data_IF_149606892399
#
_entry.id   IF_149606892399
#
_cell.length_a   1.000
_cell.length_b   1.000
_cell.length_c   1.000
_cell.angle_alpha   90.00
_cell.angle_beta   90.00
_cell.angle_gamma   90.00
#
_symmetry.space_group_name_H-M   'P 1'
#
loop_
_entity.id
_entity.type
_entity.pdbx_description
1 polymer ?
#
# COMPACT_ATOMS: atom_id res chain seq x y z
N UNK A 1 -4.02 -21.35 25.30
CA UNK A 1 -4.39 -20.61 23.43
C UNK A 1 -3.12 -21.15 22.65
N UNK A 2 -3.57 -22.16 22.11
CA UNK A 2 -2.44 -22.89 21.29
C UNK A 2 -2.73 -21.98 20.22
N UNK A 3 -1.02 -21.88 19.43
CA UNK A 3 -0.66 -21.01 18.27
C UNK A 3 -1.58 -20.42 17.13
N UNK A 4 -2.33 -18.88 17.57
CA UNK A 4 -2.87 -18.34 16.43
C UNK A 4 -1.68 -18.71 14.86
N UNK A 5 -2.09 -18.63 13.56
CA UNK A 5 -1.04 -18.80 12.25
C UNK A 5 -0.42 -17.70 12.76
N UNK A 6 0.68 -17.22 12.38
CA UNK A 6 1.75 -16.04 12.88
C UNK A 6 1.81 -15.21 14.06
N UNK A 7 1.41 -16.25 15.00
CA UNK A 7 1.95 -15.34 16.32
C UNK A 7 2.68 -16.50 16.89
N UNK A 8 3.76 -15.60 17.48
CA UNK A 8 4.55 -16.77 18.22
C UNK A 8 4.67 -15.69 20.03
N UNK A 9 4.77 -16.33 21.02
CA UNK A 9 5.11 -16.14 22.31
C UNK A 9 7.03 -16.21 22.68
N UNK A 10 7.94 -14.96 22.55
CA UNK A 10 9.41 -15.06 22.93
C UNK A 10 9.40 -13.96 23.81
N UNK A 11 10.76 -14.09 24.55
CA UNK A 11 10.79 -13.38 25.83
C UNK A 11 9.32 -13.03 26.49
N UNK A 12 8.54 -13.13 26.36
CA UNK A 12 7.26 -12.70 27.47
C UNK A 12 6.20 -12.40 26.67
N UNK A 13 7.02 -11.47 25.35
CA UNK A 13 6.16 -10.38 24.13
C UNK A 13 5.22 -11.70 23.35
N UNK A 14 4.11 -11.12 22.88
CA UNK A 14 3.27 -11.80 21.47
C UNK A 14 4.14 -11.40 20.78
N UNK A 15 4.37 -12.13 19.86
CA UNK A 15 5.32 -11.49 17.98
C UNK A 15 4.25 -11.92 17.10
N UNK A 16 3.81 -11.52 15.91
CA UNK A 16 3.11 -11.30 14.76
C UNK A 16 4.48 -11.56 13.73
N UNK A 17 4.11 -12.89 12.98
CA UNK A 17 5.17 -12.23 11.90
C UNK A 17 4.06 -12.94 10.51
N UNK A 18 3.55 -12.03 9.94
CA UNK A 18 2.91 -11.69 8.54
C UNK A 18 3.17 -11.38 7.53
N UNK A 19 2.57 -12.14 6.66
CA UNK A 19 3.24 -11.32 5.01
C UNK A 19 3.43 -9.92 4.77
N UNK A 20 4.68 -9.21 4.45
CA UNK A 20 4.25 -8.01 4.90
C UNK A 20 4.74 -7.19 5.79
N UNK A 21 5.07 -7.69 7.21
CA UNK A 21 5.91 -7.46 8.16
C UNK A 21 7.44 -7.68 7.60
N UNK A 22 8.08 -6.53 7.96
CA UNK A 22 9.52 -6.44 7.80
C UNK A 22 10.84 -6.77 8.78
N UNK A 23 9.51 -6.70 9.93
CA UNK A 23 10.67 -7.54 11.32
C UNK A 23 9.10 -8.04 11.72
N UNK A 24 9.53 -8.88 12.42
CA UNK A 24 8.57 -9.79 13.74
C UNK A 24 8.11 -8.36 14.87
N UNK A 25 6.59 -8.11 14.84
CA UNK A 25 6.06 -7.29 15.48
C UNK A 25 5.21 -7.65 17.28
N UNK A 26 5.87 -6.69 17.97
CA UNK A 26 5.69 -7.25 19.38
C UNK A 26 4.12 -6.11 19.38
N UNK A 27 3.10 -7.47 19.83
CA UNK A 27 1.72 -6.94 19.58
C UNK A 27 1.44 -6.58 21.00
N UNK A 28 0.84 -5.21 21.20
CA UNK A 28 0.05 -4.94 22.53
C UNK A 28 -1.68 -4.54 21.69
N UNK A 29 -2.42 -5.33 22.63
CA UNK A 29 -4.23 -5.03 22.50
C UNK A 29 -4.33 -4.47 24.12
N UNK A 30 -5.61 -3.06 24.28
CA UNK A 30 -5.84 -2.93 25.17
C UNK A 30 -4.68 -2.14 25.77
N UNK A 31 -3.53 -2.41 26.06
CA UNK A 31 -2.04 -2.01 26.86
C UNK A 31 -1.06 -1.25 26.15
N UNK A 32 -0.06 -0.92 27.21
CA UNK A 32 1.07 0.22 26.54
C UNK A 32 2.14 -0.86 26.74
N UNK A 33 3.38 -0.93 26.29
CA UNK A 33 4.48 -1.86 26.37
C UNK A 33 5.22 -1.30 27.76
N UNK A 34 5.65 -2.05 28.83
CA UNK A 34 6.24 -1.53 29.81
C UNK A 34 7.90 -1.46 29.65
N UNK A 35 8.41 -0.66 30.47
CA UNK A 35 9.96 -0.15 30.39
C UNK A 35 10.77 -1.61 30.05
N UNK A 36 10.43 -2.60 30.77
CA UNK A 36 11.40 -3.67 30.53
C UNK A 36 11.22 -4.32 29.09
N UNK A 37 9.50 -4.42 28.58
CA UNK A 37 9.79 -4.55 26.95
C UNK A 37 9.74 -3.88 25.91
N UNK A 38 10.02 -2.31 26.35
CA UNK A 38 10.33 -1.37 25.35
C UNK A 38 11.74 -1.67 24.99
N UNK A 39 12.61 -2.07 25.99
CA UNK A 39 13.91 -2.22 26.11
C UNK A 39 13.91 -3.69 25.49
N UNK A 40 13.47 -4.47 25.55
CA UNK A 40 13.46 -5.87 24.52
C UNK A 40 13.08 -5.70 23.15
N UNK A 41 12.16 -4.98 22.84
CA UNK A 41 11.00 -4.72 21.22
C UNK A 41 12.91 -3.65 21.23
N UNK A 42 13.59 -3.40 21.49
CA UNK A 42 14.71 -2.50 20.60
C UNK A 42 16.03 -3.27 20.52
N UNK A 43 16.07 -3.81 21.72
CA UNK A 43 17.51 -5.08 22.04
C UNK A 43 17.13 -6.41 20.75
N UNK A 44 15.97 -6.40 20.32
CA UNK A 44 15.88 -7.74 19.67
C UNK A 44 15.62 -7.21 17.93
N UNK A 45 15.31 -6.04 17.79
CA UNK A 45 14.95 -5.35 16.52
C UNK A 45 13.19 -5.64 15.82
N UNK A 46 12.89 -5.84 17.14
CA UNK A 46 11.68 -6.16 16.86
C UNK A 46 10.67 -4.82 16.58
N UNK A 47 9.43 -5.01 15.69
CA UNK A 47 8.92 -3.61 15.30
C UNK A 47 7.78 -3.35 16.43
N UNK A 48 6.57 -2.94 16.38
CA UNK A 48 5.91 -2.17 17.68
C UNK A 48 4.61 -2.30 16.94
N UNK A 49 3.80 -2.96 17.44
CA UNK A 49 2.60 -3.14 16.92
C UNK A 49 1.65 -2.53 18.02
N UNK A 50 0.38 -1.33 18.03
CA UNK A 50 -0.03 -1.05 19.01
C UNK A 50 -1.81 -1.02 18.82
N UNK A 51 -2.83 -1.80 19.23
CA UNK A 51 -4.12 -1.92 18.54
C UNK A 51 -4.79 -1.19 20.44
N UNK A 52 -5.92 -0.26 20.51
CA UNK A 52 -6.87 -1.03 21.65
C UNK A 52 -5.82 0.23 22.54
N UNK A 53 -5.08 1.51 21.95
CA UNK A 53 -4.38 2.06 23.05
C UNK A 53 -5.66 2.71 23.83
N UNK A 54 -4.82 2.52 25.26
CA UNK A 54 -5.69 2.62 27.09
C UNK A 54 -6.14 4.31 26.29
N UNK A 55 -7.46 4.84 26.80
CA UNK A 55 -7.83 6.56 27.24
C UNK A 55 -6.28 7.23 27.30
N UNK A 56 -6.12 7.08 28.52
CA UNK A 56 -4.69 7.72 28.92
C UNK A 56 -3.46 7.81 28.19
N UNK A 57 -3.16 7.30 27.01
CA UNK A 57 -2.15 6.56 26.02
C UNK A 57 -2.44 7.11 24.39
N UNK A 58 -3.83 7.39 24.67
CA UNK A 58 -4.12 8.03 22.96
C UNK A 58 -3.27 9.01 22.63
N UNK A 59 -2.75 10.17 23.31
CA UNK A 59 -1.95 10.95 22.93
C UNK A 59 -0.37 10.58 22.22
N UNK A 60 -0.07 9.18 21.78
CA UNK A 60 0.94 8.07 21.70
C UNK A 60 2.27 8.70 22.09
N UNK A 61 2.52 9.56 23.11
CA UNK A 61 3.24 10.36 23.66
C UNK A 61 4.78 9.47 23.76
N UNK A 62 4.06 8.08 24.60
CA UNK A 62 4.64 7.05 25.08
C UNK A 62 5.68 6.27 23.86
N UNK A 63 5.62 6.82 22.89
CA UNK A 63 6.41 6.69 21.51
C UNK A 63 7.83 6.33 21.46
N UNK A 64 8.10 8.11 22.26
CA UNK A 64 9.22 8.55 22.47
C UNK A 64 10.24 8.02 23.67
N UNK A 65 9.76 6.82 23.95
CA UNK A 65 10.35 5.98 25.07
C UNK A 65 11.43 5.10 24.32
N UNK A 66 11.19 4.63 22.79
CA UNK A 66 11.60 3.68 21.55
C UNK A 66 12.63 4.07 20.86
N UNK A 67 13.89 4.61 21.46
CA UNK A 67 14.84 4.89 21.09
C UNK A 67 15.76 4.20 20.04
N UNK A 68 15.44 3.66 18.84
CA UNK A 68 15.70 3.24 17.54
C UNK A 68 14.72 2.48 17.16
N UNK A 69 13.63 2.08 17.04
CA UNK A 69 12.32 1.56 16.82
C UNK A 69 12.53 2.15 15.11
N UNK A 70 12.59 0.74 14.36
CA UNK A 70 12.55 0.87 12.88
C UNK A 70 10.86 0.59 12.63
N UNK A 71 10.39 -0.10 12.80
CA UNK A 71 8.99 -0.26 12.23
C UNK A 71 7.87 -0.13 13.86
N UNK A 72 6.81 0.31 12.88
CA UNK A 72 5.79 0.56 13.94
C UNK A 72 4.34 0.59 13.33
N UNK A 73 3.12 -0.19 13.54
CA UNK A 73 2.04 -0.31 13.06
C UNK A 73 1.20 0.30 14.52
N UNK A 74 0.18 1.07 14.31
CA UNK A 74 -0.85 2.09 14.85
C UNK A 74 -2.11 1.48 14.41
N UNK A 75 -2.91 0.84 15.17
CA UNK A 75 -4.31 0.65 14.44
C UNK A 75 -5.60 0.93 15.82
N UNK A 76 -6.14 1.91 14.77
CA UNK A 76 -7.30 2.25 16.10
C UNK A 76 -8.15 3.74 15.92
N UNK A 77 -8.51 4.00 16.65
CA UNK A 77 -9.94 5.70 16.51
C UNK A 77 -9.79 6.62 17.58
N UNK A 78 -9.58 7.49 16.86
CA UNK A 78 -8.80 9.12 17.62
C UNK A 78 -7.61 9.06 18.34
N UNK A 79 -6.64 8.44 18.05
CA UNK A 79 -5.67 8.79 18.26
C UNK A 79 -4.23 10.17 18.25
N UNK A 80 -3.92 10.74 18.43
CA UNK A 80 -2.92 11.41 18.41
C UNK A 80 -1.83 10.71 17.82
N UNK A 81 -1.51 11.44 16.32
CA UNK A 81 -0.16 10.75 15.71
C UNK A 81 0.95 11.24 15.27
N UNK A 82 0.38 12.50 16.12
CA UNK A 82 1.98 13.97 15.50
C UNK A 82 3.48 13.04 16.42
N UNK A 83 3.51 12.53 17.36
CA UNK A 83 4.55 12.39 18.36
C UNK A 83 5.21 11.32 17.22
N UNK A 84 4.30 10.32 16.35
CA UNK A 84 4.69 9.46 15.18
C UNK A 84 6.43 10.17 14.80
N UNK A 85 6.45 11.46 14.09
CA UNK A 85 6.79 12.11 13.53
C UNK A 85 8.72 12.37 14.11
N UNK A 86 8.73 12.00 15.24
CA UNK A 86 10.18 12.03 16.34
C UNK A 86 10.67 11.15 16.22
N UNK A 87 9.97 9.90 15.66
CA UNK A 87 10.96 8.53 16.04
C UNK A 87 11.09 8.36 14.15
N UNK A 88 12.34 8.94 14.10
CA UNK A 88 13.20 9.62 13.27
C UNK A 88 14.00 8.51 12.16
N UNK A 89 14.28 7.63 13.05
CA UNK A 89 15.04 5.60 13.23
C UNK A 89 13.68 4.68 12.04
N UNK A 90 12.81 5.26 12.35
CA UNK A 90 11.42 4.76 11.58
C UNK A 90 11.98 4.19 10.10
N UNK A 91 11.71 2.91 9.27
CA UNK A 91 11.80 2.34 7.77
C UNK A 91 10.48 2.02 7.53
N UNK A 92 9.99 1.56 8.44
CA UNK A 92 8.37 0.87 8.16
C UNK A 92 7.50 1.69 9.12
N UNK A 93 6.45 2.31 8.44
CA UNK A 93 5.13 2.85 9.08
C UNK A 93 3.98 2.22 8.74
N UNK A 94 3.37 1.82 9.62
CA UNK A 94 1.26 1.61 9.23
C UNK A 94 0.68 2.49 10.45
N UNK A 95 -0.31 3.77 9.63
CA UNK A 95 -1.14 4.25 10.65
C UNK A 95 -2.46 3.92 10.25
N UNK A 96 -3.14 3.02 10.46
CA UNK A 96 -4.03 2.98 10.57
C UNK A 96 -5.60 2.98 11.79
N UNK A 97 -5.63 4.65 11.89
CA UNK A 97 -6.28 5.40 12.33
C UNK A 97 -7.22 5.78 12.06
N UNK A 98 -8.61 5.43 12.59
CA UNK A 98 -9.76 6.11 12.03
C UNK A 98 -9.67 7.73 12.98
N UNK A 99 -10.40 9.18 12.24
CA UNK A 99 -10.03 10.19 13.05
C UNK A 99 -8.85 11.05 13.43
N UNK A 100 -7.60 10.08 12.76
CA UNK A 100 -6.56 10.52 12.80
C UNK A 100 -6.23 12.35 12.82
N UNK A 101 -5.12 13.02 13.41
CA UNK A 101 -5.40 14.69 12.83
C UNK A 101 -3.89 14.21 11.90
N UNK A 102 -3.71 15.18 11.19
CA UNK A 102 -2.81 15.72 9.98
C UNK A 102 -1.57 15.49 10.27
N UNK A 103 -0.57 14.66 10.31
CA UNK A 103 0.99 14.49 10.60
C UNK A 103 1.85 14.82 9.77
N UNK A 104 2.71 15.71 10.05
CA UNK A 104 4.27 15.93 9.26
C UNK A 104 4.79 14.99 9.42
N UNK A 105 4.99 14.01 8.18
CA UNK A 105 6.03 12.98 8.41
C UNK A 105 7.43 12.85 7.52
N UNK A 106 7.55 14.55 7.29
CA UNK A 106 9.06 14.44 6.77
C UNK A 106 10.34 14.59 7.40
N UNK A 107 10.34 14.68 9.23
CA UNK A 107 10.69 14.51 9.56
C UNK A 107 11.70 12.75 9.64
N UNK A 108 10.50 12.15 9.50
CA UNK A 108 10.90 10.40 8.87
C UNK A 108 12.00 10.28 8.07
N UNK A 109 13.03 11.12 7.80
CA UNK A 109 13.87 10.84 6.72
C UNK A 109 14.80 9.18 6.66
N UNK A 110 14.59 8.35 7.46
CA UNK A 110 14.81 7.01 7.31
C UNK A 110 13.59 6.12 6.76
N UNK A 111 12.28 6.52 6.00
CA UNK A 111 11.16 6.14 6.16
C UNK A 111 11.19 5.01 4.65
N UNK A 112 10.92 3.78 4.38
CA UNK A 112 10.86 3.02 2.86
C UNK A 112 10.03 2.90 2.84
N UNK A 113 9.07 2.41 3.92
CA UNK A 113 7.42 1.79 3.31
C UNK A 113 6.37 2.76 4.66
N UNK A 114 5.67 3.09 3.72
CA UNK A 114 4.44 3.77 4.59
C UNK A 114 3.19 3.08 4.22
N UNK A 115 2.11 2.66 5.06
CA UNK A 115 0.59 2.85 4.85
C UNK A 115 -0.64 3.21 6.08
N UNK A 116 -1.41 3.93 5.09
CA UNK A 116 -2.24 4.48 5.99
C UNK A 116 -3.16 5.03 5.03
N UNK A 117 -4.08 6.19 6.21
CA UNK A 117 -5.24 7.24 5.04
C UNK A 117 -4.21 7.80 4.66
N UNK A 118 -4.63 8.37 3.31
CA UNK A 118 -4.32 9.35 2.37
C UNK A 118 -4.59 11.09 3.09
N UNK A 119 -5.52 11.30 3.50
CA UNK A 119 -5.97 12.81 3.74
C UNK A 119 -4.96 13.22 4.60
N UNK A 120 -4.62 12.01 6.07
CA UNK A 120 -3.71 12.75 7.25
C UNK A 120 -2.62 12.04 6.84
N UNK A 121 -1.99 11.81 5.85
CA UNK A 121 -0.38 11.59 5.39
C UNK A 121 0.19 12.27 4.39
N UNK A 122 -0.71 13.19 3.84
CA UNK A 122 0.26 13.42 2.47
C UNK A 122 1.17 13.91 2.13
N UNK A 123 1.92 14.70 3.68
CA UNK A 123 3.24 14.93 3.78
C UNK A 123 4.22 13.28 3.28
N UNK A 124 4.06 12.33 3.71
CA UNK A 124 5.12 11.26 3.08
C UNK A 124 5.60 11.27 2.03
N UNK A 125 4.91 12.20 1.20
CA UNK A 125 5.08 11.48 -0.55
C UNK A 125 6.56 12.88 -0.53
N UNK A 126 6.86 13.50 0.51
CA UNK A 126 8.17 15.08 0.27
C UNK A 126 9.36 14.06 1.15
N UNK A 127 8.87 12.41 1.62
CA UNK A 127 10.08 11.62 1.83
C UNK A 127 10.80 11.35 1.19
N UNK A 128 12.11 11.55 0.55
CA UNK A 128 13.04 11.18 -0.42
C UNK A 128 13.60 9.26 -0.44
N UNK A 129 13.18 8.86 0.76
CA UNK A 129 13.74 7.90 0.88
C UNK A 129 12.20 6.55 0.60
N UNK A 130 11.14 7.21 0.11
CA UNK A 130 10.18 6.62 0.28
C UNK A 130 10.12 5.40 -1.02
N UNK A 131 9.99 4.26 -0.94
CA UNK A 131 10.42 3.04 -2.07
C UNK A 131 8.74 2.69 -1.92
N UNK A 132 8.28 2.34 -1.00
CA UNK A 132 6.56 1.92 -0.83
C UNK A 132 5.80 2.67 -0.44
N UNK A 133 4.04 2.68 -0.67
CA UNK A 133 3.80 3.48 0.33
C UNK A 133 1.74 2.45 -0.89
N UNK A 134 1.27 3.00 0.22
CA UNK A 134 0.30 2.06 0.21
C UNK A 134 -1.13 3.51 1.04
N UNK A 135 -2.29 2.99 0.41
CA UNK A 135 -3.19 4.43 0.81
C UNK A 135 -4.91 3.91 0.76
N UNK A 136 -5.46 3.72 1.91
CA UNK A 136 -6.74 3.86 1.88
C UNK A 136 -7.44 5.29 1.97
N UNK A 137 -8.54 5.65 1.72
CA UNK A 137 -9.57 6.48 1.95
C UNK A 137 -9.05 7.43 0.59
N UNK A 138 -8.56 7.19 -0.27
CA UNK A 138 -8.09 8.42 -1.42
C UNK A 138 -9.53 8.61 -2.09
N UNK A 139 -9.99 9.47 -1.16
CA UNK A 139 -11.59 10.05 -1.16
C UNK A 139 -11.48 11.48 -2.81
N UNK A 140 -9.94 12.18 -2.77
CA UNK A 140 -9.54 13.65 -3.53
C UNK A 140 -8.85 12.78 -4.59
N UNK A 141 -9.00 13.51 -5.85
CA UNK A 141 -8.04 13.84 -7.31
C UNK A 141 -6.59 13.90 -6.81
N UNK A 142 -6.50 13.67 -5.36
CA UNK A 142 -5.48 14.95 -4.60
C UNK A 142 -4.14 13.69 -4.92
N UNK A 143 -3.66 13.18 -5.37
CA UNK A 143 -2.62 12.11 -5.92
C UNK A 143 -2.21 13.04 -7.23
N UNK A 144 -1.69 14.57 -6.78
CA UNK A 144 -1.62 14.82 -8.28
C UNK A 144 -0.19 14.77 -9.02
N UNK A 145 0.51 14.59 -8.06
CA UNK A 145 1.79 14.07 -8.65
C UNK A 145 2.76 12.74 -7.93
N UNK A 146 2.55 11.48 -8.51
CA UNK A 146 3.72 10.48 -8.01
C UNK A 146 5.17 10.90 -7.79
N UNK A 147 5.84 11.04 -6.94
CA UNK A 147 6.87 11.12 -6.43
C UNK A 147 8.64 9.90 -7.41
N UNK A 148 9.42 10.83 -7.79
CA UNK A 148 9.70 10.09 -9.03
C UNK A 148 10.60 9.13 -8.62
N UNK A 149 11.35 8.86 -7.26
CA UNK A 149 11.47 7.76 -6.62
C UNK A 149 10.95 6.83 -5.88
N UNK A 150 9.65 7.02 -5.75
CA UNK A 150 8.57 5.58 -5.40
C UNK A 150 8.57 4.51 -6.72
N UNK A 151 8.90 3.29 -6.00
CA UNK A 151 8.87 2.49 -6.55
C UNK A 151 7.48 1.28 -6.50
N UNK A 152 7.20 1.47 -5.91
CA UNK A 152 5.73 0.28 -5.74
C UNK A 152 4.24 1.42 -4.65
N UNK A 153 3.38 1.63 -5.51
CA UNK A 153 2.49 1.86 -5.01
C UNK A 153 0.84 1.13 -4.74
N UNK A 154 -0.09 1.25 -3.84
CA UNK A 154 -0.98 0.77 -3.84
C UNK A 154 -2.08 1.55 -3.23
N UNK A 155 -3.14 1.34 -3.90
CA UNK A 155 -4.45 2.68 -4.00
C UNK A 155 -5.69 1.66 -3.09
N UNK A 156 -5.49 1.31 -2.07
CA UNK A 156 -6.63 0.00 -1.64
C UNK A 156 -8.26 0.29 -1.82
N UNK A 157 -8.60 1.48 -1.47
CA UNK A 157 -9.71 2.56 -1.83
C UNK A 157 -9.52 3.70 -2.54
N UNK A 158 -9.72 3.82 -3.71
CA UNK A 158 -9.73 4.76 -4.72
C UNK A 158 -10.91 5.58 -5.41
N UNK A 159 -12.16 5.50 -4.83
CA UNK A 159 -13.34 5.77 -5.55
C UNK A 159 -13.35 6.89 -6.76
N UNK A 160 -12.68 8.24 -6.45
CA UNK A 160 -12.62 9.53 -7.09
C UNK A 160 -11.40 9.43 -7.88
N UNK A 161 -10.44 8.13 -7.85
CA UNK A 161 -9.26 8.33 -8.45
C UNK A 161 -9.83 7.83 -10.21
N UNK A 162 -9.35 9.00 -11.26
CA UNK A 162 -9.27 8.55 -12.60
C UNK A 162 -7.85 8.29 -13.54
N UNK A 163 -7.11 9.31 -12.83
CA UNK A 163 -5.56 9.31 -13.50
C UNK A 163 -4.42 9.00 -12.90
N UNK A 164 -3.47 9.03 -12.87
CA UNK A 164 -2.15 9.34 -12.58
C UNK A 164 -1.66 9.83 -13.49
N UNK A 165 -0.57 11.24 -12.21
CA UNK A 165 0.60 11.28 -13.10
C UNK A 165 1.78 11.19 -12.39
N UNK A 166 3.06 10.77 -13.08
CA UNK A 166 4.56 10.42 -12.51
C UNK A 166 4.91 12.23 -12.46
N UNK A 167 5.83 12.59 -11.43
CA UNK A 167 5.96 14.19 -11.42
C UNK A 167 7.03 14.37 -12.48
N UNK A 168 6.54 15.50 -13.03
CA UNK A 168 7.51 16.66 -14.33
C UNK A 168 8.96 16.33 -14.11
N UNK A 169 9.72 16.16 -12.84
CA UNK A 169 10.72 16.68 -12.43
C UNK A 169 11.42 15.73 -11.88
N UNK A 170 11.40 14.35 -13.32
CA UNK A 170 12.23 13.41 -13.02
C UNK A 170 12.03 12.27 -13.78
N UNK A 171 12.40 11.40 -13.82
CA UNK A 171 11.96 9.55 -14.55
C UNK A 171 11.67 8.58 -13.46
N UNK A 172 9.91 8.35 -13.43
CA UNK A 172 9.30 7.80 -12.53
C UNK A 172 10.00 6.86 -12.36
N UNK A 173 10.43 6.15 -11.04
CA UNK A 173 11.01 4.79 -11.11
C UNK A 173 9.66 3.44 -10.83
N UNK A 174 8.46 3.98 -10.68
CA UNK A 174 7.43 2.74 -10.37
C UNK A 174 7.24 1.71 -11.39
N UNK A 175 7.36 0.75 -10.45
CA UNK A 175 7.48 -0.61 -11.00
C UNK A 175 5.98 -1.60 -10.79
N UNK A 176 5.64 -1.30 -9.85
CA UNK A 176 4.63 -2.06 -9.39
C UNK A 176 3.63 -0.63 -9.30
N UNK A 177 2.09 -0.96 -9.54
CA UNK A 177 1.12 -0.59 -9.05
C UNK A 177 -0.42 -1.16 -9.11
N UNK A 178 -1.04 -1.08 -7.84
CA UNK A 178 -2.31 -1.40 -7.35
C UNK A 178 -3.10 -0.08 -7.12
N UNK A 179 -4.73 -0.55 -7.89
CA UNK A 179 -5.80 0.23 -8.24
C UNK A 179 -6.72 -0.37 -7.78
N UNK A 180 -7.62 0.12 -6.32
CA UNK A 180 -8.49 -0.82 -6.35
C UNK A 180 -10.23 0.03 -6.02
N UNK A 181 -11.17 -0.23 -6.31
CA UNK A 181 -12.47 0.09 -6.00
C UNK A 181 -12.39 1.50 -6.93
N UNK A 182 -11.42 1.87 -7.78
CA UNK A 182 -11.84 3.22 -8.41
C UNK A 182 -13.35 2.86 -9.34
N UNK A 183 -14.22 3.98 -9.78
CA UNK A 183 -15.63 4.22 -10.06
C UNK A 183 -14.89 4.47 -11.41
N UNK A 184 -14.28 5.12 -12.15
CA UNK A 184 -13.42 4.76 -13.56
C UNK A 184 -11.84 5.11 -13.76
N UNK A 185 -11.55 4.69 -14.37
CA UNK A 185 -9.83 4.56 -14.33
C UNK A 185 -9.20 4.81 -15.96
N UNK A 186 -8.35 5.52 -16.46
CA UNK A 186 -8.17 5.93 -17.45
C UNK A 186 -6.14 5.26 -17.57
N UNK A 187 -6.23 4.34 -18.27
CA UNK A 187 -4.84 3.76 -18.73
C UNK A 187 -3.99 4.44 -19.26
N UNK A 188 -4.32 5.56 -19.74
CA UNK A 188 -3.75 6.14 -20.96
C UNK A 188 -2.37 7.21 -19.70
N UNK A 189 -3.10 7.00 -18.89
CA UNK A 189 -1.88 8.17 -17.54
C UNK A 189 -1.18 7.70 -17.45
N UNK A 190 -1.11 5.96 -17.69
CA UNK A 190 0.08 5.02 -16.97
C UNK A 190 1.33 4.89 -17.64
N UNK A 191 1.23 5.78 -19.34
CA UNK A 191 2.26 6.16 -19.86
C UNK A 191 3.39 7.32 -19.56
N UNK A 192 2.80 7.82 -18.24
CA UNK A 192 3.98 8.79 -17.53
C UNK A 192 5.00 7.66 -16.71
N UNK A 193 4.69 6.56 -16.61
CA UNK A 193 5.63 5.26 -15.68
C UNK A 193 5.93 4.61 -16.89
N UNK A 194 7.19 4.83 -16.85
CA UNK A 194 7.72 4.14 -18.11
C UNK A 194 8.52 2.72 -18.07
N UNK A 195 8.62 2.42 -16.18
CA UNK A 195 9.39 1.44 -16.04
C UNK A 195 8.32 0.50 -15.04
N UNK A 196 6.72 0.74 -15.25
CA UNK A 196 5.99 0.17 -15.08
C UNK A 196 6.06 -1.29 -15.53
N UNK A 197 5.96 -2.22 -14.56
CA UNK A 197 6.08 -3.68 -14.95
C UNK A 197 5.24 -4.69 -14.07
N UNK A 198 4.29 -4.36 -13.20
CA UNK A 198 3.08 -5.03 -12.92
C UNK A 198 2.28 -4.50 -12.63
N UNK A 199 0.97 -4.81 -12.74
CA UNK A 199 -0.20 -3.46 -12.62
C UNK A 199 -1.30 -4.62 -12.31
N UNK A 200 -2.10 -4.43 -10.81
CA UNK A 200 -3.40 -4.74 -10.77
C UNK A 200 -4.66 -3.70 -10.49
N UNK A 201 -5.03 -4.29 -11.61
CA UNK A 201 -6.65 -3.23 -10.62
C UNK A 201 -7.47 -3.98 -10.70
N UNK A 202 -8.22 -4.18 -9.62
CA UNK A 202 -9.10 -4.44 -8.52
C UNK A 202 -10.61 -3.45 -8.57
N UNK A 203 -11.95 -4.25 -8.73
CA UNK A 203 -13.29 -3.90 -8.71
C UNK A 203 -13.33 -2.70 -9.17
N UNK A 204 -12.87 -2.37 -10.14
CA UNK A 204 -13.08 -1.46 -11.12
C UNK A 204 -14.21 -1.39 -11.76
N UNK A 205 -14.53 -0.36 -11.57
CA UNK A 205 -16.33 -0.45 -12.47
C UNK A 205 -16.25 0.38 -13.62
N UNK A 206 -15.42 0.71 -14.52
CA UNK A 206 -14.94 1.43 -16.19
C UNK A 206 -13.26 1.40 -16.03
N UNK A 207 -13.09 0.81 -16.80
CA UNK A 207 -11.92 0.98 -17.47
C UNK A 207 -11.77 1.37 -18.72
N UNK A 208 -10.76 2.38 -19.39
CA UNK A 208 -10.68 3.10 -20.52
C UNK A 208 -9.41 3.23 -21.12
N UNK A 209 -9.27 3.46 -22.13
CA UNK A 209 -7.72 3.24 -22.49
C UNK A 209 -6.60 2.59 -22.51
N UNK A 210 -7.33 1.35 -22.65
CA UNK A 210 -6.28 -0.05 -22.37
C UNK A 210 -5.65 -0.34 -23.65
N UNK A 211 -5.40 0.21 -24.94
CA UNK A 211 -4.32 0.55 -25.69
C UNK A 211 -3.46 1.23 -24.92
N UNK A 212 -2.80 1.83 -24.57
CA UNK A 212 -1.87 2.51 -23.74
C UNK A 212 -1.12 1.12 -22.79
N UNK A 213 -1.91 0.15 -22.49
CA UNK A 213 -1.21 -0.58 -21.83
C UNK A 213 0.24 -1.45 -22.46
N UNK A 214 -0.91 -1.71 -24.08
CA UNK A 214 0.65 -2.03 -24.74
C UNK A 214 2.08 -1.55 -25.23
N UNK A 215 2.10 0.02 -24.77
CA UNK A 215 3.51 0.38 -24.97
C UNK A 215 4.45 0.77 -23.48
N UNK A 216 3.29 -0.18 -22.48
CA UNK A 216 4.30 -0.61 -21.17
C UNK A 216 4.95 -1.33 -21.41
N UNK A 217 6.12 -1.80 -20.59
CA UNK A 217 7.09 -2.68 -20.14
C UNK A 217 6.18 -4.03 -18.91
N UNK A 218 5.13 -3.80 -19.44
CA UNK A 218 4.67 -5.12 -18.46
C UNK A 218 5.03 -6.81 -18.63
N UNK A 219 4.95 -7.22 -17.42
CA UNK A 219 5.01 -8.41 -17.43
C UNK A 219 4.31 -9.43 -16.57
N UNK A 220 3.00 -8.57 -15.71
CA UNK A 220 2.10 -9.18 -15.49
C UNK A 220 1.05 -8.53 -15.20
N UNK A 221 -0.36 -8.21 -15.67
CA UNK A 221 -1.49 -7.68 -15.20
C UNK A 221 -2.59 -8.07 -14.78
N UNK A 222 -2.80 -7.91 -13.79
CA UNK A 222 -4.01 -8.30 -13.01
C UNK A 222 -5.24 -7.56 -13.32
N UNK A 223 -6.52 -8.37 -13.81
CA UNK A 223 -7.82 -7.32 -14.19
C UNK A 223 -9.30 -8.32 -13.39
N UNK A 224 -8.90 -7.91 -11.67
CA UNK A 224 -9.36 -8.57 -10.84
C UNK A 224 -10.88 -7.67 -10.92
N UNK A 225 -12.37 -8.61 -10.78
CA UNK A 225 -13.48 -8.39 -10.48
C UNK A 225 -14.13 -6.97 -11.46
N UNK A 226 -13.24 -6.41 -12.27
CA UNK A 226 -13.55 -5.47 -13.01
C UNK A 226 -14.55 -5.48 -13.88
N UNK A 227 -15.66 -4.70 -13.86
CA UNK A 227 -17.00 -4.61 -13.97
C UNK A 227 -17.04 -4.33 -16.17
N UNK A 228 -16.36 -3.83 -16.78
CA UNK A 228 -16.29 -2.79 -18.16
C UNK A 228 -14.72 -2.44 -18.12
N UNK A 229 -14.75 -2.84 -19.80
CA UNK A 229 -13.56 -2.72 -20.20
C UNK A 229 -13.94 -2.10 -21.90
N UNK A 230 -13.49 -0.98 -21.82
CA UNK A 230 -13.78 -0.06 -23.35
C UNK A 230 -13.23 -1.07 -24.47
N UNK A 231 -11.73 -0.84 -24.11
CA UNK A 231 -10.89 -1.41 -25.50
C UNK A 231 -10.96 -3.06 -25.61
N UNK A 232 -12.22 -3.67 -25.29
CA UNK A 232 -11.56 -5.24 -24.63
C UNK A 232 -10.31 -5.81 -26.14
N UNK A 233 -10.34 -5.26 -27.32
CA UNK A 233 -10.14 -5.99 -28.28
C UNK A 233 -8.47 -5.39 -28.29
N UNK A 234 -8.26 -4.10 -27.45
CA UNK A 234 -7.02 -3.68 -27.48
C UNK A 234 -5.93 -4.58 -26.55
N UNK A 235 -6.64 -5.43 -25.68
CA UNK A 235 -6.22 -5.95 -24.07
C UNK A 235 -5.46 -7.69 -25.11
N UNK A 236 -6.30 -7.95 -25.99
CA UNK A 236 -5.78 -9.14 -26.67
C UNK A 236 -4.45 -8.89 -27.80
N UNK A 237 -3.88 -7.96 -27.42
CA UNK A 237 -2.84 -7.51 -28.13
C UNK A 237 -2.03 -7.23 -27.45
N UNK A 238 -2.09 -7.90 -26.04
CA UNK A 238 -1.28 -8.22 -25.53
C UNK A 238 -0.29 -9.54 -24.86
N UNK A 239 0.47 -9.52 -26.01
CA UNK A 239 1.09 -11.51 -25.98
C UNK A 239 2.27 -12.10 -25.23
N UNK A 240 2.94 -10.59 -24.80
CA UNK A 240 3.99 -10.40 -24.16
C UNK A 240 4.18 -10.61 -22.23
N UNK A 241 2.93 -10.33 -21.50
CA UNK A 241 1.98 -10.36 -20.57
C UNK A 241 1.37 -11.01 -20.14
N UNK A 242 2.20 -12.12 -18.94
CA UNK A 242 1.13 -12.87 -18.02
C UNK A 242 -0.35 -11.99 -17.61
N UNK A 243 -1.39 -12.72 -17.74
CA UNK A 243 -2.38 -11.60 -18.08
C UNK A 243 -3.57 -12.27 -16.84
N UNK A 244 -4.57 -11.79 -16.03
CA UNK A 244 -5.04 -12.84 -14.61
C UNK A 244 -6.31 -12.06 -14.72
N UNK A 245 -7.25 -12.95 -14.70
CA UNK A 245 -8.70 -12.17 -15.12
C UNK A 245 -9.60 -12.86 -13.99
N UNK A 246 -9.68 -12.25 -13.30
CA UNK A 246 -11.32 -12.77 -12.31
C UNK A 246 -12.73 -12.81 -12.23
N UNK A 247 -13.51 -12.57 -11.92
CA UNK A 247 -14.87 -12.53 -11.91
C UNK A 247 -15.62 -11.69 -13.52
N UNK A 248 -16.89 -11.05 -13.41
CA UNK A 248 -17.65 -11.01 -14.81
C UNK A 248 -16.99 -10.99 -15.64
N UNK A 249 -16.18 -10.45 -16.21
CA UNK A 249 -15.11 -9.91 -17.51
C UNK A 249 -14.06 -11.69 -18.35
N UNK A 250 -14.16 -12.54 -17.09
CA UNK A 250 -13.45 -13.84 -17.50
C UNK A 250 -14.23 -14.59 -18.44
N UNK A 251 -15.70 -14.79 -18.64
CA UNK A 251 -16.40 -15.15 -19.89
C UNK A 251 -15.90 -14.20 -20.97
N UNK A 252 -16.23 -13.06 -21.18
CA UNK A 252 -16.12 -11.73 -22.27
C UNK A 252 -14.39 -12.08 -22.26
N UNK A 253 -14.00 -12.33 -21.94
CA UNK A 253 -12.69 -12.07 -22.28
C UNK A 253 -11.80 -13.73 -22.96
N UNK A 254 -12.27 -14.38 -22.55
CA UNK A 254 -12.63 -16.10 -23.43
C UNK A 254 -13.17 -15.71 -24.70
N UNK A 255 -14.50 -15.22 -24.67
CA UNK A 255 -14.59 -15.30 -26.48
C UNK A 255 -14.01 -14.74 -27.12
N UNK A 256 -13.31 -13.16 -26.44
CA UNK A 256 -12.24 -12.44 -28.01
C UNK A 256 -11.11 -13.53 -27.90
N UNK A 257 -10.92 -14.47 -27.53
CA UNK A 257 -9.31 -14.75 -27.35
C UNK A 257 -9.71 -16.09 -28.02
N UNK A 258 -10.74 -16.37 -29.13
CA UNK A 258 -10.79 -17.87 -29.78
C UNK A 258 -9.82 -17.53 -31.00
N UNK A 259 -8.78 -18.30 -30.74
CA UNK A 259 -7.42 -18.26 -31.80
C UNK A 259 -6.36 -17.75 -31.27
N UNK A 260 -6.07 -17.19 -30.16
CA UNK A 260 -4.79 -17.24 -29.73
C UNK A 260 -4.37 -17.80 -28.53
N UNK A 261 -3.24 -18.76 -28.08
CA UNK A 261 -2.21 -18.94 -27.53
C UNK A 261 -1.31 -17.90 -27.12
N UNK A 262 -0.76 -17.96 -26.40
CA UNK A 262 -0.84 -18.27 -24.52
C UNK A 262 -1.25 -16.52 -23.73
N UNK A 263 -0.19 -16.77 -22.45
CA UNK A 263 -0.64 -16.77 -21.54
C UNK A 263 -1.54 -16.27 -20.51
N UNK A 264 -2.75 -16.72 -20.58
CA UNK A 264 -3.32 -16.36 -19.22
C UNK A 264 -4.40 -17.24 -18.30
N UNK A 265 -4.14 -16.49 -16.90
CA UNK A 265 -4.40 -17.38 -15.69
C UNK A 265 -5.68 -16.95 -15.18
N UNK A 266 -6.92 -17.51 -15.67
CA UNK A 266 -8.61 -17.33 -15.38
C UNK A 266 -8.93 -18.18 -13.76
N UNK A 267 -8.84 -17.31 -12.92
CA UNK A 267 -9.60 -18.08 -11.73
C UNK A 267 -11.24 -17.41 -12.01
N UNK A 268 -11.86 -18.82 -11.25
CA UNK A 268 -13.56 -18.57 -11.16
C UNK A 268 -13.99 -18.06 -9.79
#
# INVERSE_FOLDING_TARGET
>A
MAGLPGFSRVDGLLLREGPGDAVPMAVFEDAIPSVAERRRIVERGYGLHVLGVPAAHRDLTFLRDFLGLTALSVTGVDYDTRPVSEITTLEHLSLEVLGAPETDLRPLTSLTSFAGAWETNKSVFEIATLERASFHDVEASALNEIPAHLLELDLASAPRIRSLQGTRDGDPALRRLSINRARLFDATSLTTFPRLSVLAISDVARLVGTAALADLPLRELGLLNCHHIADMAELARLTKVRVTVTGRLAASIAEIRTGCEPPWEYLA
#
